data_IF_266294287207
#
_entry.id   IF_266294287207
#
_cell.length_a   1.000
_cell.length_b   1.000
_cell.length_c   1.000
_cell.angle_alpha   90.00
_cell.angle_beta   90.00
_cell.angle_gamma   90.00
#
_symmetry.space_group_name_H-M   'P 1'
#
loop_
_entity.id
_entity.type
_entity.pdbx_description
1 polymer ?
#
# COMPACT_ATOMS: atom_id res chain seq x y z
N UNK A 1 -17.18 -0.48 -9.97
CA UNK A 1 -16.61 0.57 -9.63
C UNK A 1 -15.63 -0.84 -9.35
N UNK A 2 -14.77 -0.74 -9.95
CA UNK A 2 -13.39 -1.53 -9.55
C UNK A 2 -12.88 -2.04 -8.09
N UNK A 3 -13.49 -2.79 -6.98
CA UNK A 3 -12.70 -3.12 -5.94
C UNK A 3 -11.37 -2.52 -5.87
N UNK A 4 -11.12 -2.22 -4.86
CA UNK A 4 -9.59 -2.08 -5.02
C UNK A 4 -8.80 -2.70 -4.33
N UNK A 5 -7.79 -3.44 -4.58
CA UNK A 5 -7.01 -4.30 -4.09
C UNK A 5 -6.66 -4.59 -2.68
N UNK A 6 -7.04 -5.52 -1.76
CA UNK A 6 -6.68 -5.60 -0.46
C UNK A 6 -5.29 -5.34 -0.38
N UNK A 7 -4.76 -5.50 1.13
CA UNK A 7 -3.41 -6.07 1.57
C UNK A 7 -2.93 -7.46 1.13
N UNK A 8 -3.39 -8.20 0.99
CA UNK A 8 -3.17 -9.71 0.56
C UNK A 8 -2.84 -9.34 -0.94
N UNK A 9 -3.45 -9.23 -1.64
CA UNK A 9 -3.27 -8.66 -3.18
C UNK A 9 -1.89 -7.91 -3.43
N UNK A 10 -1.52 -7.18 -2.45
CA UNK A 10 -0.81 -5.91 -2.69
C UNK A 10 0.71 -6.72 -2.24
N UNK A 11 0.12 -7.41 -1.50
CA UNK A 11 2.08 -8.64 -1.38
C UNK A 11 1.91 -9.34 -2.04
N UNK A 12 0.67 -10.02 -2.74
CA UNK A 12 0.78 -10.75 -4.18
C UNK A 12 1.94 -10.62 -5.15
N UNK A 13 1.25 -9.19 -5.47
CA UNK A 13 2.24 -8.50 -6.29
C UNK A 13 3.03 -8.02 -5.89
N UNK A 14 3.52 -7.67 -4.70
CA UNK A 14 5.16 -7.68 -4.06
C UNK A 14 5.61 -9.00 -4.13
N UNK A 15 4.91 -9.74 -3.97
CA UNK A 15 5.74 -11.05 -4.03
C UNK A 15 6.03 -11.59 -5.55
N UNK A 16 5.36 -11.80 -6.40
CA UNK A 16 5.61 -11.87 -7.69
C UNK A 16 6.39 -11.19 -8.24
N UNK A 17 6.48 -9.59 -8.52
CA UNK A 17 7.30 -9.08 -9.25
C UNK A 17 9.15 -9.09 -8.40
N UNK A 18 9.21 -9.50 -6.89
CA UNK A 18 10.13 -9.51 -6.23
C UNK A 18 10.87 -10.79 -6.95
N UNK A 19 9.96 -11.68 -7.16
CA UNK A 19 10.59 -13.29 -7.63
C UNK A 19 10.49 -13.55 -9.18
N UNK A 20 9.75 -12.33 -9.81
CA UNK A 20 10.64 -12.19 -11.37
C UNK A 20 11.96 -11.37 -11.59
N UNK A 21 11.74 -10.34 -10.93
CA UNK A 21 12.96 -9.64 -10.99
C UNK A 21 14.09 -10.80 -10.45
N UNK A 22 14.30 -11.91 -9.37
CA UNK A 22 14.77 -12.70 -8.99
C UNK A 22 15.48 -13.94 -10.13
N UNK A 23 14.32 -14.11 -10.33
CA UNK A 23 14.87 -15.28 -11.90
C UNK A 23 15.06 -14.74 -12.77
N UNK A 24 15.53 -13.55 -13.08
CA UNK A 24 15.24 -12.95 -14.73
C UNK A 24 17.21 -12.53 -14.26
N UNK A 25 17.43 -12.48 -12.72
CA UNK A 25 18.69 -11.91 -12.55
C UNK A 25 19.50 -12.59 -12.40
N UNK A 26 18.98 -14.16 -11.62
CA UNK A 26 19.86 -15.24 -11.10
C UNK A 26 21.28 -15.50 -12.57
N UNK A 27 22.82 -14.69 -11.25
CA UNK A 27 23.60 -15.03 -11.89
C UNK A 27 24.33 -14.26 -12.80
N UNK A 28 23.61 -13.38 -13.00
CA UNK A 28 24.10 -11.94 -13.89
C UNK A 28 24.85 -11.18 -12.89
N UNK A 29 25.78 -10.20 -13.99
CA UNK A 29 27.08 -9.14 -13.42
C UNK A 29 25.59 -8.04 -13.07
N UNK A 30 26.58 -6.46 -12.33
CA UNK A 30 25.73 -5.36 -12.56
C UNK A 30 25.55 -4.70 -13.97
N UNK A 31 26.80 -5.59 -15.01
CA UNK A 31 27.52 -4.62 -16.30
C UNK A 31 26.74 -5.59 -17.35
N UNK A 32 25.89 -6.87 -17.22
CA UNK A 32 25.28 -7.61 -17.91
C UNK A 32 23.70 -6.94 -17.72
N UNK A 33 23.06 -6.40 -16.41
CA UNK A 33 22.03 -5.81 -16.20
C UNK A 33 21.89 -5.16 -17.36
N UNK A 34 22.78 -3.87 -17.79
CA UNK A 34 22.17 -2.36 -18.33
C UNK A 34 22.75 -2.80 -19.92
N UNK A 35 23.49 -3.80 -20.45
CA UNK A 35 23.74 -4.17 -21.83
C UNK A 35 22.28 -4.14 -22.40
N UNK A 36 21.24 -4.65 -22.27
CA UNK A 36 19.78 -4.67 -22.77
C UNK A 36 19.09 -3.73 -21.82
N UNK A 37 19.12 -2.78 -22.67
CA UNK A 37 17.72 -1.16 -22.27
C UNK A 37 16.67 -1.54 -22.26
N UNK A 38 15.73 -2.41 -22.61
CA UNK A 38 14.51 -3.15 -22.65
C UNK A 38 14.50 -4.24 -21.76
N UNK A 39 15.46 -4.98 -21.28
CA UNK A 39 15.39 -5.59 -19.92
C UNK A 39 16.09 -4.88 -19.05
N UNK A 40 16.64 -3.85 -18.78
CA UNK A 40 16.85 -3.06 -17.58
C UNK A 40 15.75 -1.81 -17.58
N UNK A 41 14.78 -1.83 -18.34
CA UNK A 41 13.59 -0.95 -18.53
C UNK A 41 12.88 -1.58 -17.44
N UNK A 42 12.71 -3.17 -18.31
CA UNK A 42 11.55 -3.99 -17.53
C UNK A 42 11.51 -4.10 -15.94
N UNK A 43 12.99 -4.65 -15.47
CA UNK A 43 13.74 -4.99 -14.15
C UNK A 43 13.07 -3.63 -13.09
N UNK A 44 13.67 -2.37 -13.94
CA UNK A 44 12.68 -1.55 -13.14
C UNK A 44 11.22 -1.34 -13.02
N UNK A 45 10.83 -1.43 -13.64
CA UNK A 45 9.13 -1.81 -14.46
C UNK A 45 8.70 -2.79 -12.98
N UNK A 46 9.11 -3.54 -12.99
CA UNK A 46 8.92 -4.68 -11.68
C UNK A 46 9.06 -3.90 -10.36
N UNK A 47 10.24 -3.59 -10.75
CA UNK A 47 10.67 -2.56 -9.03
C UNK A 47 9.47 -1.43 -8.83
N UNK A 48 9.31 -1.04 -9.82
CA UNK A 48 7.94 0.28 -9.66
C UNK A 48 7.01 -0.63 -9.14
N UNK A 49 6.43 -1.72 -9.74
CA UNK A 49 5.12 -2.40 -9.11
C UNK A 49 5.28 -2.43 -7.77
N UNK A 50 6.67 -3.05 -7.13
CA UNK A 50 6.86 -3.21 -5.89
C UNK A 50 6.26 -1.87 -4.83
N UNK A 51 7.13 -1.30 -5.15
CA UNK A 51 6.59 0.25 -4.64
C UNK A 51 5.41 0.90 -4.79
N UNK A 52 4.69 0.92 -6.01
CA UNK A 52 3.25 0.79 -6.24
C UNK A 52 2.51 0.08 -5.42
N UNK A 53 2.69 -1.01 -5.40
CA UNK A 53 1.88 -1.94 -4.28
C UNK A 53 2.16 -1.68 -2.24
N UNK A 54 3.50 -1.59 -1.95
CA UNK A 54 3.79 -0.98 -0.71
C UNK A 54 3.34 0.37 -0.51
N UNK A 55 3.09 1.01 -1.54
CA UNK A 55 2.69 2.54 -0.96
C UNK A 55 1.11 2.46 -1.17
N UNK A 56 0.14 1.36 -1.70
CA UNK A 56 -1.30 1.23 -1.40
C UNK A 56 -1.90 0.16 -0.15
N UNK A 57 -0.33 -0.20 0.88
CA UNK A 57 -1.26 -0.76 2.20
C UNK A 57 -1.45 -0.35 2.84
N UNK A 58 -2.27 -0.81 3.59
CA UNK A 58 -3.14 0.06 5.03
C UNK A 58 -2.06 0.46 5.59
N UNK A 59 -2.35 1.50 6.32
CA UNK A 59 -0.94 1.90 7.76
C UNK A 59 -1.33 1.10 8.91
N UNK A 60 -2.38 0.14 9.17
CA UNK A 60 -2.24 -1.10 10.02
C UNK A 60 -1.49 -1.84 9.76
N UNK A 61 -1.49 -2.51 8.58
CA UNK A 61 -0.63 -3.68 7.88
C UNK A 61 0.46 -3.23 7.91
N UNK A 62 1.26 -2.06 7.76
CA UNK A 62 2.33 -1.29 7.67
C UNK A 62 3.21 -1.56 9.16
N UNK A 63 2.11 -1.32 10.44
CA UNK A 63 2.25 -1.14 11.91
C UNK A 63 2.55 -2.51 12.31
N UNK A 64 1.57 -3.17 11.86
CA UNK A 64 2.37 -5.04 12.13
C UNK A 64 2.93 -5.40 12.11
N UNK A 65 3.88 -5.01 11.12
CA UNK A 65 4.86 -5.52 10.02
C UNK A 65 6.20 -4.96 10.39
N UNK A 66 6.71 -3.93 11.06
CA UNK A 66 7.10 -2.88 11.21
C UNK A 66 8.93 -3.21 10.77
N UNK A 67 8.57 -4.19 11.13
CA UNK A 67 10.49 -4.85 10.68
C UNK A 67 10.57 -4.39 8.78
N UNK A 68 9.67 -4.66 7.39
CA UNK A 68 9.91 -4.04 6.72
C UNK A 68 9.60 -2.39 6.45
N UNK A 69 11.34 -2.03 6.10
CA UNK A 69 10.87 -0.78 5.49
C UNK A 69 10.00 0.14 4.55
N UNK A 70 8.57 -0.42 4.75
CA UNK A 70 7.69 -0.04 3.71
C UNK A 70 7.70 1.73 3.21
N UNK A 71 7.94 2.25 4.23
CA UNK A 71 8.17 4.00 3.81
C UNK A 71 9.56 4.58 2.62
N UNK A 72 10.44 3.09 3.18
CA UNK A 72 11.53 3.33 1.82
C UNK A 72 11.34 2.82 0.65
N UNK A 73 10.29 1.33 0.65
CA UNK A 73 10.31 0.73 -0.50
C UNK A 73 8.80 1.71 -1.14
N UNK A 74 7.99 1.92 -0.71
CA UNK A 74 7.26 3.26 -1.57
C UNK A 74 7.95 4.62 -1.84
N UNK A 75 8.64 5.09 -1.49
CA UNK A 75 9.28 5.89 -1.78
C UNK A 75 10.31 5.73 -2.87
N UNK A 76 10.83 4.68 -3.15
CA UNK A 76 11.55 4.19 -4.44
C UNK A 76 10.51 4.38 -5.76
N UNK A 77 9.59 4.12 -5.41
CA UNK A 77 8.22 4.21 -6.45
C UNK A 77 8.33 5.62 -7.23
N UNK A 78 8.24 6.72 -5.80
CA UNK A 78 8.12 7.95 -6.29
C UNK A 78 9.74 8.61 -7.06
N UNK A 79 10.94 7.87 -6.74
CA UNK A 79 12.18 8.44 -7.23
C UNK A 79 11.92 7.56 -8.71
N UNK A 80 11.33 6.68 -8.74
CA UNK A 80 11.48 5.87 -10.17
C UNK A 80 10.15 6.92 -11.52
N UNK A 81 9.54 7.40 -10.95
CA UNK A 81 8.33 7.77 -11.74
C UNK A 81 8.50 9.39 -11.66
N UNK A 82 9.31 10.00 -10.78
CA UNK A 82 9.57 11.42 -11.23
C UNK A 82 11.13 11.78 -11.62
N UNK A 83 11.68 10.41 -11.65
CA UNK A 83 13.53 10.59 -11.98
C UNK A 83 13.59 9.67 -13.46
N UNK A 84 12.67 8.97 -14.16
CA UNK A 84 12.68 8.21 -15.44
C UNK A 84 13.91 8.60 -16.17
N UNK A 85 14.28 9.73 -16.34
CA UNK A 85 15.11 10.35 -17.02
C UNK A 85 17.08 10.12 -16.06
N UNK A 86 16.74 9.41 -14.90
CA UNK A 86 18.27 9.27 -14.33
C UNK A 86 18.10 8.22 -13.86
N UNK A 87 17.10 7.62 -13.83
CA UNK A 87 17.71 5.94 -13.09
C UNK A 87 18.65 5.03 -12.87
N UNK A 88 19.32 5.03 -11.87
CA UNK A 88 20.53 4.87 -11.34
C UNK A 88 20.45 3.10 -11.82
N UNK A 89 21.45 2.80 -12.73
CA UNK A 89 21.60 1.22 -12.57
C UNK A 89 22.31 0.97 -11.28
N UNK A 90 23.10 1.72 -10.44
CA UNK A 90 23.58 1.25 -9.08
C UNK A 90 22.74 0.68 -8.21
N UNK A 91 22.32 1.79 -7.96
CA UNK A 91 20.31 1.69 -6.80
C UNK A 91 19.96 0.71 -7.30
N UNK A 92 19.67 0.71 -8.53
CA UNK A 92 19.16 -0.75 -9.37
C UNK A 92 19.26 -2.19 -8.76
N UNK A 93 20.59 -2.14 -8.56
CA UNK A 93 21.62 -3.40 -9.02
C UNK A 93 21.29 -3.83 -7.17
N UNK A 94 21.90 -2.64 -6.70
CA UNK A 94 21.80 -2.68 -4.88
C UNK A 94 20.61 -3.25 -4.24
N UNK A 95 19.30 -2.75 -4.71
CA UNK A 95 18.05 -3.42 -4.84
C UNK A 95 18.01 -5.10 -4.89
N UNK A 96 18.06 -5.22 -5.95
CA UNK A 96 18.74 -6.88 -6.63
C UNK A 96 19.24 -7.65 -5.87
N UNK A 97 20.41 -6.87 -5.18
CA UNK A 97 21.50 -8.02 -4.68
C UNK A 97 21.48 -8.29 -3.39
N UNK A 98 20.82 -7.20 -2.66
CA UNK A 98 20.97 -6.73 -1.07
C UNK A 98 19.33 -6.83 -0.38
N UNK A 99 18.97 -6.46 -1.23
CA UNK A 99 17.41 -6.24 -0.55
C UNK A 99 16.01 -7.42 -0.54
N UNK A 100 16.20 -8.03 -2.15
CA UNK A 100 14.55 -8.29 -2.56
C UNK A 100 15.20 -9.77 -2.20
N UNK A 101 15.69 -10.37 -2.38
CA UNK A 101 15.76 -11.77 -0.89
C UNK A 101 14.91 -12.01 0.16
N UNK A 102 15.63 -10.69 1.10
CA UNK A 102 14.67 -10.47 2.27
C UNK A 102 13.40 -10.52 2.15
N UNK A 103 13.17 -9.39 1.21
CA UNK A 103 11.65 -8.87 0.69
C UNK A 103 10.66 -10.10 0.10
N UNK A 104 11.34 -11.19 -0.67
CA UNK A 104 10.70 -12.56 -1.04
C UNK A 104 10.23 -12.97 0.08
N UNK A 105 11.20 -13.23 1.36
CA UNK A 105 10.72 -14.42 2.16
C UNK A 105 9.30 -13.41 3.35
N UNK A 106 9.70 -11.99 3.58
CA UNK A 106 9.22 -11.48 4.46
C UNK A 106 7.41 -11.49 4.11
N UNK A 107 6.80 -11.35 2.55
CA UNK A 107 5.96 -11.20 1.42
C UNK A 107 5.54 -12.34 1.73
N UNK A 108 6.21 -13.78 1.62
CA UNK A 108 5.42 -15.07 1.51
C UNK A 108 5.22 -15.64 2.89
N UNK A 109 6.14 -15.19 4.43
CA UNK A 109 5.59 -15.68 5.47
C UNK A 109 4.18 -14.74 5.93
N UNK A 110 4.32 -13.65 5.64
CA UNK A 110 3.38 -12.78 5.64
C UNK A 110 2.34 -12.93 5.27
N UNK A 111 2.10 -13.64 3.64
CA UNK A 111 0.93 -14.33 2.99
C UNK A 111 0.50 -16.20 3.49
N UNK A 112 1.31 -16.38 4.12
CA UNK A 112 1.09 -17.50 5.00
C UNK A 112 0.75 -17.84 6.59
N UNK A 113 1.13 -16.83 7.14
CA UNK A 113 0.82 -16.48 8.65
C UNK A 113 -0.31 -15.87 9.17
N UNK A 114 -0.96 -14.62 8.33
CA UNK A 114 -1.78 -13.86 8.37
C UNK A 114 -2.97 -14.34 7.95
N UNK A 115 -3.81 -14.19 9.17
CA UNK A 115 -5.37 -15.08 8.76
C UNK A 115 -5.91 -13.69 7.78
N UNK A 116 -6.25 -13.79 6.91
CA UNK A 116 -6.46 -13.25 5.92
C UNK A 116 -8.29 -12.97 6.07
N UNK A 117 -8.95 -13.80 6.63
CA UNK A 117 -10.51 -13.34 6.64
C UNK A 117 -10.86 -12.67 7.64
N UNK A 118 -9.86 -12.94 9.03
CA UNK A 118 -9.98 -12.01 10.49
C UNK A 118 -9.58 -10.94 10.32
N UNK A 119 -8.33 -10.80 9.43
CA UNK A 119 -7.53 -9.45 8.87
C UNK A 119 -8.83 -8.70 8.17
N UNK A 120 -9.18 -8.87 7.14
CA UNK A 120 -10.33 -7.97 6.51
C UNK A 120 -11.76 -8.19 7.09
N UNK A 121 -12.06 -8.45 8.36
CA UNK A 121 -13.45 -8.59 9.28
C UNK A 121 -12.84 -7.33 9.94
N UNK A 122 -11.66 -6.98 10.33
CA UNK A 122 -11.21 -6.13 11.85
C UNK A 122 -11.06 -5.02 10.54
N UNK A 123 -10.69 -4.71 9.45
CA UNK A 123 -9.90 -3.43 8.36
C UNK A 123 -11.98 -2.95 7.85
N UNK A 124 -12.96 -3.88 7.58
CA UNK A 124 -14.15 -3.51 7.53
C UNK A 124 -14.41 -2.88 8.74
N UNK A 125 -14.28 -3.39 10.22
CA UNK A 125 -14.85 -2.53 11.11
C UNK A 125 -14.65 -1.11 11.36
N UNK A 126 -13.06 -1.17 11.44
CA UNK A 126 -12.05 -0.06 11.40
C UNK A 126 -12.81 0.78 10.40
N UNK A 127 -12.91 0.84 9.33
CA UNK A 127 -13.82 1.58 8.40
C UNK A 127 -14.42 2.25 8.89
N UNK A 128 -15.99 1.16 9.15
CA UNK A 128 -16.88 1.83 9.43
C UNK A 128 -17.01 2.41 10.53
N UNK A 129 -16.29 2.56 11.53
CA UNK A 129 -16.13 3.36 12.70
C UNK A 129 -15.29 4.75 12.73
N UNK A 130 -14.53 4.45 11.42
CA UNK A 130 -13.64 5.73 11.18
C UNK A 130 -14.94 6.99 10.53
N UNK A 131 -15.80 6.35 9.52
CA UNK A 131 -17.12 7.01 8.64
C UNK A 131 -17.69 7.12 9.98
N UNK A 132 -18.47 6.23 10.64
CA UNK A 132 -18.70 6.87 11.66
C UNK A 132 -18.69 8.42 12.71
N UNK A 133 -17.49 7.80 12.92
CA UNK A 133 -16.69 8.83 13.38
C UNK A 133 -16.45 10.44 12.80
N UNK A 134 -16.54 9.98 11.93
CA UNK A 134 -16.68 11.62 10.83
C UNK A 134 -17.74 12.14 10.69
N UNK A 135 -18.73 10.98 10.75
CA UNK A 135 -20.10 11.85 10.00
C UNK A 135 -20.48 12.28 12.04
N UNK A 136 -20.47 12.11 13.24
CA UNK A 136 -20.67 12.64 14.12
C UNK A 136 -19.86 13.78 14.57
N UNK A 137 -18.72 13.89 13.78
CA UNK A 137 -18.17 15.13 13.83
C UNK A 137 -18.62 15.99 13.35
N UNK A 138 -18.82 16.00 11.93
CA UNK A 138 -19.61 17.05 10.78
C UNK A 138 -20.83 17.05 11.42
N UNK A 139 -21.35 15.87 12.25
CA UNK A 139 -22.84 16.87 12.56
C UNK A 139 -22.70 17.79 13.84
N UNK A 140 -21.69 17.43 15.06
CA UNK A 140 -21.45 18.43 15.71
C UNK A 140 -20.79 19.63 15.14
N UNK A 141 -20.42 20.02 14.54
CA UNK A 141 -19.77 21.30 13.61
C UNK A 141 -21.08 21.81 12.89
N UNK A 142 -21.96 21.19 12.45
CA UNK A 142 -23.71 21.95 11.74
C UNK A 142 -24.56 22.33 12.99
N UNK A 143 -24.59 21.51 14.08
CA UNK A 143 -25.05 21.97 15.38
C UNK A 143 -24.57 23.26 15.41
N UNK A 144 -23.30 23.39 16.17
CA UNK A 144 -23.08 24.40 16.35
C UNK A 144 -22.77 25.95 15.48
N UNK A 145 -23.22 25.43 14.21
CA UNK A 145 -23.46 26.86 13.35
C UNK A 145 -24.90 26.84 13.37
N UNK A 146 -25.65 26.27 13.92
CA UNK A 146 -26.98 26.54 13.69
C UNK A 146 -27.77 25.69 12.46
N UNK A 147 -27.53 24.71 12.28
CA UNK A 147 -28.31 23.94 11.42
C UNK A 147 -29.25 23.16 11.63
N UNK A 148 -30.65 22.97 11.52
CA UNK A 148 -31.32 22.04 11.60
C UNK A 148 -31.54 20.64 11.82
N UNK A 149 -32.02 19.90 12.59
CA UNK A 149 -31.65 18.51 13.28
C UNK A 149 -32.03 17.70 12.11
N UNK A 150 -33.34 18.15 10.96
CA UNK A 150 -33.32 17.21 9.98
C UNK A 150 -32.25 17.52 8.71
N UNK A 151 -32.03 18.53 8.61
CA UNK A 151 -30.78 18.87 7.59
C UNK A 151 -29.56 17.94 8.18
N UNK A 152 -29.37 18.41 9.27
CA UNK A 152 -28.29 17.37 9.67
C UNK A 152 -27.99 15.93 9.30
N UNK A 153 -29.64 15.39 9.74
CA UNK A 153 -29.55 13.81 9.83
C UNK A 153 -29.59 13.85 7.81
N UNK A 154 -30.24 14.48 7.27
CA UNK A 154 -30.01 14.40 5.93
C UNK A 154 -28.52 14.47 5.34
N UNK A 155 -27.81 15.12 5.44
CA UNK A 155 -26.22 15.70 4.85
C UNK A 155 -25.19 13.96 5.67
N UNK A 156 -25.67 13.71 6.98
CA UNK A 156 -24.68 12.95 7.57
C UNK A 156 -25.09 11.39 7.65
N UNK A 157 -26.21 11.36 7.36
CA UNK A 157 -27.38 10.06 7.45
C UNK A 157 -27.06 9.41 9.07
N UNK A 158 -26.89 10.24 9.79
CA UNK A 158 -27.01 9.67 11.61
C UNK A 158 -28.45 10.21 11.74
N UNK A 159 -28.76 9.06 12.62
CA UNK A 159 -30.53 8.82 13.11
C UNK A 159 -30.47 10.13 14.14
N UNK A 160 -31.71 10.92 14.59
CA UNK A 160 -32.06 12.26 14.82
C UNK A 160 -31.48 11.91 15.97
N UNK A 161 -31.76 10.45 16.95
CA UNK A 161 -31.40 10.54 18.58
C UNK A 161 -30.02 10.79 18.63
N UNK A 162 -29.11 9.91 17.17
CA UNK A 162 -27.75 10.70 17.95
C UNK A 162 -27.36 11.82 18.21
N UNK A 163 -28.04 12.42 17.19
CA UNK A 163 -27.51 13.84 16.56
C UNK A 163 -28.36 14.52 17.73
N UNK A 164 -29.54 14.58 18.74
CA UNK A 164 -29.71 15.38 19.61
C UNK A 164 -29.19 14.82 21.04
N UNK A 165 -27.78 14.10 20.92
CA UNK A 165 -27.41 13.72 22.09
C UNK A 165 -25.81 14.53 22.27
N UNK A 166 -25.59 15.13 20.76
CA UNK A 166 -24.34 15.48 20.62
C UNK A 166 -24.33 17.29 20.93
#
# INVERSE_FOLDING_TARGET
MREQPKDRNRLEHILEATETILSRTEGMTREELTEDKVFFYGIVYQTLIIGEAAYHLTKAFCKAHPETPWMQIAKMRHNLVHGYYKVDPDIVWSVISDDLQSLREQMARYLAETDWDEWEKNAVVVKESAVHKNMVQTARRMKQRGYDTDEICKITGLPREEIDTL
#
